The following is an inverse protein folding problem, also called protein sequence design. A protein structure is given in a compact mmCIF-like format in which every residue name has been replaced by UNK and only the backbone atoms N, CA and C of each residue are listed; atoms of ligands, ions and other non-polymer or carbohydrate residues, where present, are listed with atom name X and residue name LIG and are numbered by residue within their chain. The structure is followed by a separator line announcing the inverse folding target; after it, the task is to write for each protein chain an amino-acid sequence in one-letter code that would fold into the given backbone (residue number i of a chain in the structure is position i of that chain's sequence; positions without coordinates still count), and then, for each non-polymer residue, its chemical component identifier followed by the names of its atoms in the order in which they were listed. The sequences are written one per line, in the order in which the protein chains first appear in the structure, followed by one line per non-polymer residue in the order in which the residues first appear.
data_IF_716052549614
#
_entry.id   IF_716052549614
#
_cell.length_a   1.000
_cell.length_b   1.000
_cell.length_c   1.000
_cell.angle_alpha   90.00
_cell.angle_beta   90.00
_cell.angle_gamma   90.00
#
_symmetry.space_group_name_H-M   'P 1'
#
loop_
_entity.id
_entity.type
_entity.pdbx_description
1 polymer ?
#
# COMPACT_ATOMS: atom_id res chain seq x y z
N UNK A 1 12.23 19.55 -3.89
CA UNK A 1 11.96 18.57 -2.60
C UNK A 1 11.06 17.55 -2.74
N UNK A 2 9.09 18.35 -2.30
CA UNK A 2 8.31 17.82 -2.30
C UNK A 2 7.81 16.30 -3.55
N UNK A 3 8.42 16.60 -4.56
CA UNK A 3 7.89 16.24 -5.52
C UNK A 3 8.55 14.60 -5.56
N UNK A 4 10.20 15.03 -5.44
CA UNK A 4 11.00 13.87 -5.77
C UNK A 4 10.78 12.97 -4.18
N UNK A 5 10.63 13.26 -3.03
CA UNK A 5 10.13 12.78 -2.05
C UNK A 5 8.61 11.85 -2.42
N UNK A 6 7.92 12.28 -2.85
CA UNK A 6 6.04 11.95 -3.36
C UNK A 6 6.02 10.90 -4.40
N UNK A 7 7.55 11.58 -5.55
CA UNK A 7 7.79 9.91 -6.49
C UNK A 7 8.17 8.57 -5.74
N UNK A 8 9.07 8.99 -4.83
CA UNK A 8 10.05 7.81 -4.38
C UNK A 8 9.33 7.48 -3.48
N UNK A 9 8.15 7.67 -2.83
CA UNK A 9 7.19 6.91 -1.92
C UNK A 9 6.40 5.88 -3.23
N UNK A 10 5.74 6.71 -3.87
CA UNK A 10 5.07 5.58 -4.97
C UNK A 10 5.71 4.99 -5.91
N UNK A 11 7.34 4.90 -6.34
CA UNK A 11 8.11 3.75 -6.12
C UNK A 11 8.28 2.66 -5.41
N UNK A 12 9.18 3.18 -4.59
CA UNK A 12 9.21 2.56 -3.31
C UNK A 12 7.99 1.24 -2.95
N UNK A 13 6.67 1.85 -3.12
CA UNK A 13 5.28 1.03 -2.72
C UNK A 13 5.13 0.44 -4.02
N UNK A 14 5.08 1.07 -5.11
CA UNK A 14 4.85 0.05 -6.37
C UNK A 14 5.51 -1.48 -6.53
N UNK A 15 6.98 -0.99 -6.48
CA UNK A 15 8.03 -2.20 -6.40
C UNK A 15 8.56 -2.81 -5.36
N UNK A 16 8.77 -1.98 -4.58
CA UNK A 16 8.60 -3.08 -3.06
C UNK A 16 7.54 -4.13 -2.60
N UNK A 17 6.43 -3.59 -3.14
CA UNK A 17 5.48 -4.76 -2.06
C UNK A 17 5.30 -6.22 -3.49
N UNK A 18 6.24 -5.98 -3.85
CA UNK A 18 6.08 -7.45 -5.08
C UNK A 18 7.08 -8.08 -5.04
N UNK A 19 8.64 -7.82 -3.33
CA UNK A 19 9.51 -8.80 -3.45
C UNK A 19 8.81 -10.41 -3.06
N UNK A 20 7.59 -10.44 -2.50
CA UNK A 20 7.26 -11.96 -2.02
C UNK A 20 7.03 -12.98 -3.28
N UNK A 21 6.58 -12.06 -4.25
CA UNK A 21 6.31 -12.74 -5.76
C UNK A 21 7.96 -13.20 -6.23
N UNK A 22 8.71 -12.74 -5.57
CA UNK A 22 10.17 -13.07 -6.33
C UNK A 22 10.20 -15.27 -6.27
N UNK A 23 11.38 -15.35 -7.37
CA UNK A 23 10.91 -17.13 -8.06
C UNK A 23 11.47 -17.75 -6.58
N UNK A 24 10.81 -18.64 -6.03
CA UNK A 24 11.18 -19.67 -4.58
C UNK A 24 11.57 -18.87 -3.74
N UNK A 25 11.10 -17.74 -3.80
CA UNK A 25 11.23 -16.80 -2.46
C UNK A 25 12.96 -16.49 -2.22
N UNK A 26 13.68 -16.63 -3.22
CA UNK A 26 14.89 -16.23 -3.05
C UNK A 26 15.92 -17.59 -2.73
N UNK A 27 15.42 -18.45 -2.75
CA UNK A 27 15.77 -19.80 -1.95
C UNK A 27 15.73 -19.57 -0.37
N UNK A 28 16.09 -21.28 0.13
CA UNK A 28 15.95 -21.17 1.68
C UNK A 28 16.67 -20.58 2.66
N UNK A 29 15.96 -19.75 3.55
CA UNK A 29 16.60 -18.88 4.65
C UNK A 29 16.87 -19.70 5.75
N UNK A 30 16.98 -18.60 7.07
CA UNK A 30 17.47 -19.84 8.12
C UNK A 30 15.84 -20.40 8.38
N UNK A 31 15.96 -21.43 8.98
CA UNK A 31 14.92 -22.23 9.84
C UNK A 31 13.90 -22.60 8.85
N UNK A 32 14.35 -22.54 7.72
CA UNK A 32 12.87 -23.11 6.60
C UNK A 32 12.43 -21.65 6.22
N UNK A 33 12.72 -20.06 7.01
CA UNK A 33 11.81 -18.98 6.22
C UNK A 33 12.52 -18.82 4.66
N UNK A 34 11.76 -17.76 3.88
CA UNK A 34 12.36 -17.55 2.45
C UNK A 34 12.98 -16.34 2.68
N UNK A 35 14.42 -15.89 1.75
CA UNK A 35 15.10 -14.67 1.77
C UNK A 35 14.45 -13.39 1.12
N UNK A 36 13.07 -14.19 0.73
CA UNK A 36 12.37 -12.92 0.30
C UNK A 36 11.53 -12.42 1.67
N UNK A 37 11.35 -13.40 2.75
CA UNK A 37 10.62 -12.70 3.62
C UNK A 37 11.34 -11.51 4.65
N UNK A 38 12.42 -11.77 4.47
CA UNK A 38 13.84 -11.45 4.98
C UNK A 38 13.78 -9.40 4.63
N UNK A 39 14.08 -9.52 3.57
CA UNK A 39 14.06 -8.37 2.45
C UNK A 39 12.51 -7.87 2.33
N UNK A 40 11.12 -8.20 2.58
CA UNK A 40 9.82 -7.94 2.84
C UNK A 40 9.77 -7.31 3.87
N UNK A 41 10.25 -7.63 4.73
CA UNK A 41 10.45 -7.42 6.41
C UNK A 41 10.64 -5.59 6.53
N UNK A 42 11.45 -5.04 5.61
CA UNK A 42 11.93 -4.24 5.41
C UNK A 42 11.49 -3.06 4.84
N UNK A 43 10.76 -3.70 3.62
CA UNK A 43 9.68 -2.63 3.02
C UNK A 43 8.60 -1.59 3.53
N UNK A 44 7.85 -1.78 4.63
CA UNK A 44 7.10 -0.49 4.96
C UNK A 44 7.96 0.17 5.37
N UNK A 45 9.13 0.19 5.80
CA UNK A 45 10.09 1.13 6.37
C UNK A 45 11.02 1.90 5.00
N UNK A 46 11.35 1.25 3.83
CA UNK A 46 11.51 1.63 2.83
C UNK A 46 10.36 2.71 1.94
N UNK A 47 8.93 2.53 2.40
CA UNK A 47 7.88 3.14 1.85
C UNK A 47 7.56 4.40 2.76
N UNK A 48 8.26 4.33 3.92
CA UNK A 48 7.33 5.23 5.04
C UNK A 48 8.51 6.59 4.89
N UNK A 49 9.79 6.11 4.87
CA UNK A 49 10.99 7.06 4.79
C UNK A 49 10.72 8.15 4.14
N UNK A 50 10.16 8.13 2.44
CA UNK A 50 10.15 9.04 1.75
C UNK A 50 8.78 9.32 1.46
N UNK A 51 8.09 8.76 2.68
CA UNK A 51 6.57 9.20 2.71
C UNK A 51 7.00 10.73 3.57
N UNK A 52 7.46 9.97 4.49
CA UNK A 52 7.63 10.95 5.96
C UNK A 52 8.61 12.20 5.74
N UNK A 53 9.13 11.80 4.65
CA UNK A 53 10.21 13.44 3.77
C UNK A 53 9.03 14.14 3.23
N UNK A 54 8.32 13.80 1.97
CA UNK A 54 7.02 13.95 1.93
C UNK A 54 6.16 15.00 2.93
N UNK A 55 5.82 14.51 3.70
CA UNK A 55 5.53 15.26 4.81
C UNK A 55 6.01 16.71 5.35
N UNK A 56 7.45 15.90 6.17
CA UNK A 56 8.48 17.43 5.63
C UNK A 56 8.26 18.25 4.92
N UNK A 57 8.36 17.82 3.69
CA UNK A 57 8.58 18.88 2.84
C UNK A 57 7.00 19.64 2.26
N UNK A 58 6.13 19.21 2.73
CA UNK A 58 4.95 19.83 2.53
C UNK A 58 4.63 20.93 3.76
N UNK A 59 5.74 21.08 4.67
CA UNK A 59 5.19 21.75 6.19
C UNK A 59 4.05 21.42 6.42
N UNK A 60 3.25 19.85 6.46
CA UNK A 60 2.01 19.48 6.89
C UNK A 60 1.69 19.99 8.16
N UNK A 61 0.48 20.30 9.07
CA UNK A 61 -0.05 20.64 10.18
C UNK A 61 -0.15 19.01 11.19
N UNK A 62 0.27 19.84 12.49
CA UNK A 62 -0.02 18.20 13.60
C UNK A 62 -0.83 17.29 13.72
N UNK A 63 -2.15 17.72 12.96
CA UNK A 63 -3.15 16.50 12.83
C UNK A 63 -3.16 15.78 11.74
N UNK A 64 -2.56 16.13 10.45
CA UNK A 64 -1.75 15.11 9.24
C UNK A 64 -0.67 14.46 9.92
N UNK A 65 0.25 15.10 10.59
CA UNK A 65 1.27 14.33 11.15
C UNK A 65 0.79 12.98 11.59
N UNK A 66 -0.18 13.09 12.96
CA UNK A 66 -1.03 12.03 13.69
C UNK A 66 -1.53 11.33 13.53
N UNK A 67 -2.06 11.55 12.05
CA UNK A 67 -2.77 10.53 10.93
C UNK A 67 -1.54 9.81 10.39
N UNK A 68 -0.89 10.22 9.70
CA UNK A 68 0.26 9.56 8.91
C UNK A 68 0.82 8.79 10.33
N UNK A 69 1.32 9.16 11.40
CA UNK A 69 1.84 8.40 12.56
C UNK A 69 1.28 7.30 12.89
N UNK A 70 -0.27 7.44 13.48
CA UNK A 70 -1.17 6.25 13.36
C UNK A 70 -0.80 5.14 12.00
N UNK A 71 -1.17 6.03 10.79
CA UNK A 71 -1.08 5.30 9.83
C UNK A 71 0.22 4.13 9.42
N UNK A 72 1.43 4.81 9.61
CA UNK A 72 2.95 4.05 9.58
C UNK A 72 3.00 3.00 10.79
N UNK A 73 2.81 3.44 12.10
CA UNK A 73 2.84 2.38 13.09
C UNK A 73 1.61 1.25 12.92
N UNK A 74 0.32 1.42 12.01
CA UNK A 74 -0.38 0.15 11.72
C UNK A 74 0.53 -0.48 10.23
N UNK A 75 0.42 0.46 9.51
CA UNK A 75 1.04 -0.16 8.43
C UNK A 75 2.36 -1.35 8.82
N UNK A 76 3.17 -0.59 9.48
CA UNK A 76 4.45 -1.56 10.06
C UNK A 76 4.09 -2.77 10.64
N UNK A 77 3.46 -2.49 12.06
CA UNK A 77 2.91 -3.81 12.52
C UNK A 77 2.05 -4.99 11.78
N UNK A 78 1.01 -4.52 11.33
CA UNK A 78 0.21 -4.94 10.37
C UNK A 78 1.20 -5.81 9.43
N UNK A 79 2.05 -5.58 8.48
CA UNK A 79 3.24 -5.91 7.97
C UNK A 79 3.57 -7.11 8.59
N UNK A 80 4.52 -6.44 9.75
CA UNK A 80 5.42 -7.39 10.32
C UNK A 80 4.30 -8.60 10.99
N UNK A 81 3.04 -8.59 11.41
CA UNK A 81 2.49 -9.70 11.74
C UNK A 81 1.83 -10.89 10.20
N UNK A 82 1.82 -9.97 9.22
CA UNK A 82 1.74 -11.01 8.07
C UNK A 82 2.63 -11.74 8.02
N UNK A 83 4.17 -10.81 7.66
CA UNK A 83 4.93 -12.03 7.53
C UNK A 83 5.18 -13.01 8.19
N UNK A 84 4.39 -12.48 9.84
CA UNK A 84 5.32 -13.53 10.60
C UNK A 84 4.41 -14.61 10.26
N UNK A 85 2.96 -14.41 10.33
CA UNK A 85 2.25 -15.61 9.74
C UNK A 85 2.28 -16.48 8.86
N UNK A 86 2.75 -15.65 7.44
CA UNK A 86 3.19 -16.37 6.14
C UNK A 86 4.51 -17.33 6.38
N UNK A 87 5.82 -16.48 7.07
CA UNK A 87 6.83 -17.72 7.63
C UNK A 87 6.44 -18.65 8.29
N UNK A 88 5.73 -18.33 9.20
CA UNK A 88 5.25 -20.02 10.26
C UNK A 88 4.15 -21.05 8.74
N UNK A 89 3.23 -20.14 7.80
CA UNK A 89 2.53 -21.04 7.39
C UNK A 89 3.46 -21.57 6.17
N UNK A 90 4.47 -21.49 6.01
CA UNK A 90 5.18 -22.10 4.44
C UNK A 90 5.82 -23.19 5.48
N UNK A 91 6.01 -23.11 7.28
CA UNK A 91 6.80 -24.23 7.38
C UNK A 91 5.68 -25.25 8.66
N UNK A 92 4.96 -24.78 8.55
CA UNK A 92 3.72 -25.75 9.52
C UNK A 92 2.28 -24.82 9.30
N UNK A 93 1.50 -24.82 7.96
CA UNK A 93 0.42 -24.33 7.52
C UNK A 93 -0.37 -25.17 9.02
N UNK A 94 -1.01 -24.14 9.23
CA UNK A 94 -2.65 -23.99 10.28
C UNK A 94 -3.24 -23.20 10.66
N UNK A 95 -4.30 -23.07 10.61
CA UNK A 95 -5.56 -22.49 11.25
C UNK A 95 -4.94 -20.86 11.88
N UNK A 96 -4.06 -20.98 12.72
CA UNK A 96 -3.28 -19.97 13.78
C UNK A 96 -2.62 -18.85 12.85
N UNK A 97 -1.57 -19.50 11.84
CA UNK A 97 -0.90 -19.31 10.67
C UNK A 97 -1.70 -18.48 9.74
N UNK A 98 -2.70 -18.81 9.31
CA UNK A 98 -3.81 -18.17 8.20
C UNK A 98 -4.30 -16.81 9.09
N UNK A 99 -4.66 -16.91 10.34
CA UNK A 99 -5.56 -16.07 11.01
C UNK A 99 -4.91 -14.85 11.20
N UNK A 100 -3.61 -15.01 11.04
CA UNK A 100 -2.29 -13.73 11.95
C UNK A 100 -1.95 -13.18 10.36
N UNK A 101 -1.70 -14.34 9.53
CA UNK A 101 -1.14 -13.50 8.11
C UNK A 101 -2.20 -13.34 7.47
N UNK A 102 -3.80 -14.06 6.69
CA UNK A 102 -4.39 -13.28 6.13
C UNK A 102 -5.21 -12.51 6.45
N UNK A 103 -5.95 -12.56 7.87
CA UNK A 103 -6.94 -12.16 8.38
C UNK A 103 -6.24 -10.46 9.30
N UNK A 104 -5.57 -11.06 10.32
CA UNK A 104 -5.56 -10.34 11.30
C UNK A 104 -4.25 -8.71 10.50
N UNK A 105 -3.14 -9.80 9.98
CA UNK A 105 -2.21 -8.93 9.59
C UNK A 105 -2.51 -8.14 8.43
N UNK A 106 -3.36 -8.37 7.53
CA UNK A 106 -4.07 -7.45 6.29
C UNK A 106 -4.59 -6.72 6.82
N UNK A 107 -5.89 -7.12 7.26
CA UNK A 107 -6.50 -5.69 8.09
C UNK A 107 -5.84 -4.63 8.72
N UNK A 108 -5.55 -4.81 9.82
CA UNK A 108 -4.26 -3.76 9.74
C UNK A 108 -3.20 -3.18 9.03
N UNK A 109 -2.49 -3.66 8.38
CA UNK A 109 -1.15 -3.30 7.44
C UNK A 109 -2.35 -1.90 6.62
N UNK A 110 -3.47 -2.80 5.76
CA UNK A 110 -4.33 -1.96 4.84
C UNK A 110 -4.94 -0.75 5.77
N UNK A 111 -5.69 -0.88 6.83
CA UNK A 111 -5.93 0.41 7.76
C UNK A 111 -4.81 1.13 7.56
N UNK A 112 -3.40 1.07 8.00
CA UNK A 112 -2.28 1.31 8.15
C UNK A 112 -2.21 2.53 6.39
N UNK A 113 -1.63 1.86 5.81
CA UNK A 113 -1.46 2.06 4.40
C UNK A 113 -3.02 3.22 3.95
N UNK A 114 -3.89 2.84 4.30
CA UNK A 114 -4.70 3.61 3.60
C UNK A 114 -4.91 5.33 4.79
N UNK A 115 -4.93 5.18 5.96
CA UNK A 115 -4.18 6.32 7.00
C UNK A 115 -3.03 7.14 6.01
N UNK A 116 -2.30 6.87 6.03
CA UNK A 116 -0.79 7.19 5.12
C UNK A 116 -1.22 7.58 4.07
N UNK A 117 -2.21 7.35 3.56
CA UNK A 117 -2.48 7.49 1.89
C UNK A 117 -3.20 8.91 1.81
N UNK A 118 -4.03 8.73 2.96
CA UNK A 118 -5.46 9.83 3.56
C UNK A 118 -4.09 11.21 4.27
N UNK A 119 -2.90 11.05 4.84
CA UNK A 119 -2.42 12.24 4.95
C UNK A 119 -1.47 12.67 3.61
N UNK A 120 -0.80 11.96 2.83
CA UNK A 120 -0.42 12.15 1.60
C UNK A 120 -1.22 12.77 0.54
N UNK A 121 -2.76 12.37 0.63
CA UNK A 121 -3.31 12.81 -0.35
C UNK A 121 -4.01 14.62 0.41
N UNK A 122 -3.85 15.00 1.51
CA UNK A 122 -4.19 16.09 2.35
C UNK A 122 -2.56 16.80 1.63
N UNK A 123 -1.26 16.60 1.33
CA UNK A 123 -0.56 17.69 1.52
C UNK A 123 -0.77 17.75 -0.54
N UNK A 124 -1.11 17.32 -1.07
CA UNK A 124 -1.11 17.57 -2.66
C UNK A 124 -2.53 18.46 -2.76
N UNK A 125 -2.73 19.03 -1.23
CA UNK A 125 -3.96 20.09 -1.84
C UNK A 125 -3.31 21.10 -2.44
N UNK A 126 -3.75 22.23 -3.60
CA UNK A 126 -3.55 23.40 -3.94
C UNK A 126 -2.14 23.26 -4.59
N UNK A 127 -1.56 21.99 -5.05
CA UNK A 127 -0.45 21.97 -5.76
C UNK A 127 -0.57 21.34 -7.40
N UNK A 128 0.30 22.04 -8.18
CA UNK A 128 0.35 22.07 -9.48
C UNK A 128 0.21 20.21 -10.01
N UNK A 129 -0.55 20.35 -11.33
CA UNK A 129 -0.77 18.78 -11.59
C UNK A 129 1.00 18.44 -11.64
N UNK A 130 1.17 16.85 -11.75
CA UNK A 130 2.29 16.31 -11.89
C UNK A 130 2.79 16.54 -13.23
N UNK A 131 4.75 16.01 -12.88
CA UNK A 131 5.07 16.33 -14.83
C UNK A 131 4.43 14.61 -15.51
N UNK A 132 4.21 14.11 -16.55
CA UNK A 132 4.00 13.02 -17.08
C UNK A 132 4.34 11.59 -16.70
N UNK A 133 5.83 11.44 -15.99
CA UNK A 133 6.00 10.62 -15.36
C UNK A 133 5.28 10.32 -14.05
N UNK A 134 4.63 11.14 -12.88
CA UNK A 134 3.88 11.02 -12.19
C UNK A 134 2.50 10.32 -12.08
N UNK A 135 2.27 9.82 -13.56
CA UNK A 135 0.78 9.53 -13.97
C UNK A 135 1.33 7.71 -13.97
N UNK A 136 2.33 7.10 -14.59
CA UNK A 136 2.32 5.61 -14.55
C UNK A 136 2.95 5.54 -13.03
N UNK A 137 3.83 6.54 -12.39
CA UNK A 137 4.25 5.92 -11.13
C UNK A 137 2.73 5.81 -10.55
N UNK A 138 1.67 7.08 -10.39
CA UNK A 138 0.28 6.77 -10.15
C UNK A 138 -0.63 5.57 -10.47
N UNK A 139 -0.35 5.57 -11.59
CA UNK A 139 -0.96 3.88 -11.67
C UNK A 139 -0.16 2.68 -11.26
N UNK A 140 1.06 2.57 -11.30
CA UNK A 140 2.12 1.56 -10.52
C UNK A 140 1.50 1.74 -9.01
N UNK A 141 1.07 2.37 -8.20
CA UNK A 141 0.77 2.68 -6.80
C UNK A 141 -0.63 2.23 -6.87
N UNK A 142 -1.42 2.34 -7.31
CA UNK A 142 -3.38 1.63 -7.80
C UNK A 142 -2.99 0.35 -8.44
N UNK A 143 -2.37 -0.35 -9.18
CA UNK A 143 -2.13 -1.39 -9.34
C UNK A 143 -1.57 -2.65 -8.24
N UNK A 144 -0.38 -2.28 -7.31
CA UNK A 144 0.03 -2.85 -6.33
C UNK A 144 -0.90 -2.89 -5.91
N UNK A 145 -1.77 -1.41 -5.33
CA UNK A 145 -2.68 -2.08 -3.87
C UNK A 145 -3.66 -2.70 -4.50
N UNK A 146 -4.54 -2.68 -5.36
CA UNK A 146 -5.26 -4.06 -6.01
C UNK A 146 -4.97 -5.53 -6.29
N UNK A 147 -3.64 -5.17 -7.03
CA UNK A 147 -3.22 -6.79 -6.68
C UNK A 147 -2.95 -7.17 -5.29
N UNK A 148 -2.07 -6.87 -4.45
CA UNK A 148 -2.48 -6.78 -3.04
C UNK A 148 -3.24 -7.31 -1.90
N UNK A 149 -4.49 -6.78 -3.01
CA UNK A 149 -6.04 -6.88 -1.62
C UNK A 149 -6.04 -8.07 -2.15
N UNK A 150 -6.49 -8.54 -3.45
CA UNK A 150 -6.99 -9.24 -4.32
C UNK A 150 -6.43 -10.87 -3.75
N UNK A 151 -4.93 -11.08 -3.44
CA UNK A 151 -3.95 -11.96 -2.97
C UNK A 151 -4.57 -11.69 -1.55
N UNK A 152 -4.69 -10.65 -0.60
CA UNK A 152 -4.83 -10.56 0.76
C UNK A 152 -5.84 -10.81 1.08
N UNK A 153 -7.29 -11.41 0.43
CA UNK A 153 -8.69 -11.51 0.81
C UNK A 153 -9.45 -9.72 0.83
N UNK A 154 -8.59 -9.09 1.27
CA UNK A 154 -8.69 -7.74 2.04
C UNK A 154 -9.67 -7.00 0.58
N UNK A 155 -10.46 -7.69 -0.26
CA UNK A 155 -11.05 -7.05 -1.28
C UNK A 155 -11.66 -5.53 -1.29
N UNK A 156 -12.94 -5.96 -0.74
CA UNK A 156 -14.00 -4.92 -0.13
C UNK A 156 -13.57 -3.81 0.27
N UNK A 157 -12.95 -3.53 1.68
CA UNK A 157 -12.03 -2.13 2.02
C UNK A 157 -11.13 -1.91 1.23
N UNK A 158 -10.40 -2.33 0.38
CA UNK A 158 -9.86 -1.78 -0.42
C UNK A 158 -10.42 -1.33 -1.24
N UNK A 159 -11.40 -1.79 -2.18
CA UNK A 159 -11.86 -1.46 -2.80
C UNK A 159 -12.93 -0.23 -2.84
N UNK A 160 -12.86 -0.43 -1.24
CA UNK A 160 -13.74 1.60 -0.52
C UNK A 160 -13.02 2.31 -0.58
N UNK A 161 -11.85 1.97 -0.06
CA UNK A 161 -10.48 2.99 -0.11
C UNK A 161 -9.92 3.53 -1.65
N UNK A 162 -10.18 2.54 -2.34
CA UNK A 162 -9.81 3.35 -3.84
C UNK A 162 -11.12 4.20 -4.65
N UNK A 163 -12.41 3.57 -4.13
CA UNK A 163 -13.46 4.82 -4.65
C UNK A 163 -13.30 5.51 -3.80
N UNK A 164 -12.92 5.82 -2.62
CA UNK A 164 -12.60 7.59 -2.06
C UNK A 164 -11.32 8.33 -2.56
N UNK A 165 -10.50 7.21 -2.90
CA UNK A 165 -9.32 8.07 -3.24
C UNK A 165 -9.50 8.75 -4.95
N UNK A 166 -10.15 7.96 -5.51
CA UNK A 166 -10.85 8.33 -6.48
C UNK A 166 -11.30 9.50 -6.88
N UNK A 167 -12.25 9.43 -6.07
CA UNK A 167 -13.65 10.18 -6.10
C UNK A 167 -12.75 11.85 -5.53
N UNK A 168 -12.10 12.13 -4.44
CA UNK A 168 -11.39 12.74 -3.95
C UNK A 168 -10.47 13.04 -4.85
N UNK A 169 -9.29 12.53 -5.82
CA UNK A 169 -8.89 12.93 -7.17
C UNK A 169 -9.87 13.28 -8.06
N UNK A 170 -10.92 12.94 -7.97
CA UNK A 170 -11.45 13.73 -9.08
C UNK A 170 -12.01 15.01 -9.10
N UNK A 171 -12.66 15.02 -7.83
CA UNK A 171 -12.92 16.50 -7.04
C UNK A 171 -11.06 17.32 -7.54
N UNK A 172 -10.31 17.39 -7.06
CA UNK A 172 -9.01 17.57 -7.49
C UNK A 172 -8.06 17.57 -9.00
N UNK A 173 -8.56 17.47 -10.07
CA UNK A 173 -8.28 16.74 -10.82
C UNK A 173 -7.46 17.74 -12.21
N UNK A 174 -7.76 19.30 -11.35
CA UNK A 174 -7.34 20.37 -11.79
C UNK A 174 -5.48 20.63 -10.89
N UNK A 175 -5.76 19.67 -9.93
CA UNK A 175 -4.42 20.09 -8.87
C UNK A 175 -3.43 18.27 -9.10
N UNK A 176 -2.29 18.22 -8.07
CA UNK A 176 -1.59 17.24 -8.21
C UNK A 176 -2.51 16.03 -7.77
N UNK A 177 -3.79 16.17 -6.98
CA UNK A 177 -4.88 15.07 -6.54
C UNK A 177 -5.13 14.42 -7.67
N UNK A 178 -5.12 14.79 -9.06
CA UNK A 178 -5.31 13.73 -10.32
C UNK A 178 -4.48 12.27 -9.78
N UNK A 179 -3.54 12.38 -9.34
CA UNK A 179 -2.68 11.10 -9.28
C UNK A 179 -3.47 10.33 -8.56
N UNK A 180 -4.40 10.44 -7.45
CA UNK A 180 -5.33 9.51 -6.80
C UNK A 180 -6.24 8.84 -7.90
N UNK A 181 -6.81 9.58 -8.70
CA UNK A 181 -7.56 9.60 -9.64
C UNK A 181 -7.09 8.09 -10.30
N UNK A 182 -6.13 8.80 -11.32
CA UNK A 182 -5.00 7.80 -12.28
C UNK A 182 -4.76 6.82 -11.29
N UNK A 183 -4.07 6.47 -10.73
CA UNK A 183 -3.84 5.58 -9.93
C UNK A 183 -5.53 4.67 -9.25
N UNK A 184 -6.07 5.07 -8.67
CA UNK A 184 -6.75 4.37 -8.05
C UNK A 184 -8.46 4.06 -8.53
N UNK A 185 -8.49 4.54 -9.76
CA UNK A 185 -9.83 4.29 -10.92
C UNK A 185 -9.27 2.90 -11.31
N UNK A 186 -8.57 2.92 -12.04
CA UNK A 186 -8.01 1.24 -12.40
C UNK A 186 -8.22 0.22 -11.46
N UNK A 187 -7.96 0.75 -10.25
CA UNK A 187 -7.59 -0.58 -8.83
C UNK A 187 -8.83 -0.68 -8.58
N UNK A 188 -10.27 0.26 -8.72
CA UNK A 188 -11.38 0.11 -8.16
C UNK A 188 -11.73 -1.01 -9.20
N UNK A 189 -11.96 -0.73 -10.34
CA UNK A 189 -12.26 -1.43 -11.82
C UNK A 189 -12.17 -3.13 -11.38
N UNK A 190 -10.70 -3.21 -11.11
CA UNK A 190 -9.85 -4.46 -11.35
C UNK A 190 -10.67 -5.09 -9.98
N UNK A 191 -10.56 -4.51 -8.53
CA UNK A 191 -11.32 -4.87 -7.18
C UNK A 191 -13.03 -5.21 -7.40
N UNK A 192 -13.73 -4.52 -8.24
CA UNK A 192 -14.62 -4.73 -8.43
C UNK A 192 -14.95 -5.78 -8.91
N UNK A 193 -14.15 -6.39 -10.26
CA UNK A 193 -14.15 -7.38 -11.45
C UNK A 193 -13.80 -8.58 -10.52
N UNK A 194 -12.95 -8.76 -9.62
CA UNK A 194 -12.67 -9.59 -8.61
C UNK A 194 -13.60 -10.02 -8.09
N UNK A 195 -14.58 -8.93 -6.76
CA UNK A 195 -15.47 -8.90 -6.03
C UNK A 195 -16.84 -9.82 -6.64
N UNK A 196 -17.02 -9.23 -8.05
CA UNK A 196 -17.82 -10.08 -9.06
C UNK A 196 -17.44 -11.22 -8.77
N UNK A 197 -16.73 -11.72 -9.56
CA UNK A 197 -16.00 -13.15 -9.83
C UNK A 197 -16.30 -14.20 -8.75
N UNK A 198 -16.12 -13.41 -7.66
CA UNK A 198 -16.31 -14.18 -6.69
C UNK A 198 -17.85 -14.43 -5.61
N UNK A 199 -18.66 -13.89 -5.78
CA UNK A 199 -19.87 -13.92 -5.91
C UNK A 199 -20.71 -14.46 -6.89
N UNK A 200 -20.03 -14.87 -8.38
CA UNK A 200 -20.86 -15.66 -9.02
C UNK A 200 -20.40 -17.18 -8.87
N UNK A 201 -19.89 -17.84 -8.16
CA UNK A 201 -19.29 -19.25 -7.63
C UNK A 201 -19.69 -19.39 -6.91
#
# INVERSE_FOLDING_TARGET
MYAKALAGTALSYGVLHHLGLLPEGLGTGPDGTRWADWLDLLVPWLVLAPAAWTMIAAETDRRTWLAFGMGALAYANGHGVHLAGNSVGNVDPGETAHLWDEVVGHAIWYAGVALVLAALAATMRGRPRPPWIGYPLALGVGLTWASNAVGGGTVVPALLVALAASAWGWRRRAELGVVLLVGFAPGAVLLAGDLIGRLNQ
#
